data_IF_514392873268
#
_entry.id   IF_514392873268
#
_cell.length_a   1.000
_cell.length_b   1.000
_cell.length_c   1.000
_cell.angle_alpha   90.00
_cell.angle_beta   90.00
_cell.angle_gamma   90.00
#
_symmetry.space_group_name_H-M   'P 1'
#
loop_
_entity.id
_entity.type
_entity.pdbx_description
1 polymer ?
#
# COMPACT_ATOMS: atom_id res chain seq x y z
N UNK A 1 12.32 26.43 -3.99
CA UNK A 1 13.75 26.59 -3.92
C UNK A 1 14.27 27.02 -2.37
N UNK A 2 15.89 25.89 -1.96
CA UNK A 2 16.15 26.86 -0.95
C UNK A 2 16.57 28.25 -1.43
N UNK A 3 17.02 29.25 -0.04
CA UNK A 3 17.39 30.69 -0.13
C UNK A 3 18.65 30.48 -0.22
N UNK A 4 19.49 29.38 -0.62
CA UNK A 4 21.08 29.61 -0.29
C UNK A 4 21.61 29.15 -1.98
N UNK A 5 22.63 30.45 -2.13
CA UNK A 5 23.73 30.02 -3.14
C UNK A 5 24.63 29.51 -3.01
N UNK A 6 24.91 28.99 -1.63
CA UNK A 6 26.43 28.33 -1.29
C UNK A 6 26.47 27.66 -0.08
N UNK A 7 26.82 26.56 0.13
CA UNK A 7 26.80 26.18 1.42
C UNK A 7 27.57 26.67 2.55
N UNK A 8 28.49 27.57 2.06
CA UNK A 8 28.64 28.31 3.43
C UNK A 8 27.62 29.55 3.94
N UNK A 9 26.37 30.15 3.01
CA UNK A 9 25.72 30.62 3.68
C UNK A 9 24.35 29.67 4.09
N UNK A 10 24.52 28.00 4.12
CA UNK A 10 23.52 27.23 4.18
C UNK A 10 24.09 27.28 5.86
N UNK A 11 25.06 27.09 6.17
CA UNK A 11 25.58 26.70 7.03
C UNK A 11 25.93 28.02 8.22
N UNK A 12 25.68 28.58 7.79
CA UNK A 12 25.86 30.35 8.23
C UNK A 12 24.60 30.65 9.02
N UNK A 13 23.30 30.07 7.89
CA UNK A 13 21.83 29.91 8.75
C UNK A 13 21.50 28.98 9.32
N UNK A 14 22.23 27.82 9.40
CA UNK A 14 22.13 26.35 10.30
C UNK A 14 22.80 26.65 11.85
N UNK A 15 23.77 28.06 11.71
CA UNK A 15 24.54 27.67 13.02
C UNK A 15 25.75 26.72 13.31
N UNK A 16 25.38 25.74 12.08
CA UNK A 16 26.37 25.02 12.63
C UNK A 16 26.96 24.27 11.06
N UNK A 17 28.04 23.40 10.84
CA UNK A 17 28.12 22.70 9.63
C UNK A 17 26.83 21.40 9.87
N UNK A 18 26.98 21.56 8.22
CA UNK A 18 25.89 20.48 7.46
C UNK A 18 26.14 19.15 7.58
N UNK A 19 25.27 18.28 7.70
CA UNK A 19 25.14 16.68 7.46
C UNK A 19 25.61 16.81 6.34
N UNK A 20 26.04 15.56 6.52
CA UNK A 20 26.81 14.77 4.81
C UNK A 20 25.42 14.35 3.91
N UNK A 21 24.16 14.16 4.82
CA UNK A 21 22.83 14.18 3.99
C UNK A 21 22.30 15.53 4.12
N UNK A 22 22.29 16.45 5.04
CA UNK A 22 21.75 17.74 4.68
C UNK A 22 22.60 18.53 3.42
N UNK A 23 24.05 18.30 3.11
CA UNK A 23 25.03 18.96 2.05
C UNK A 23 24.22 18.20 0.81
N UNK A 24 24.16 16.85 0.82
CA UNK A 24 23.53 15.99 -0.59
C UNK A 24 21.98 16.32 -0.74
N UNK A 25 20.82 16.71 -0.04
CA UNK A 25 19.97 17.40 -0.13
C UNK A 25 20.27 18.56 -0.75
N UNK A 26 20.62 19.71 -0.56
CA UNK A 26 21.15 21.05 -0.69
C UNK A 26 21.32 20.82 -1.97
N UNK A 27 22.51 19.95 -2.46
CA UNK A 27 23.25 20.07 -3.84
C UNK A 27 22.10 19.65 -4.89
N UNK A 28 21.24 19.12 -4.41
CA UNK A 28 19.28 18.06 -5.75
C UNK A 28 19.35 18.92 -5.31
N UNK A 29 18.26 19.63 -4.35
CA UNK A 29 17.16 20.36 -4.37
C UNK A 29 17.27 21.87 -4.63
N UNK A 30 18.69 22.41 -4.60
CA UNK A 30 19.30 23.94 -5.12
C UNK A 30 18.92 24.13 -6.55
N UNK A 31 18.82 23.22 -7.50
CA UNK A 31 18.40 23.29 -8.89
C UNK A 31 17.07 22.58 -9.65
N UNK A 32 16.41 21.62 -8.33
CA UNK A 32 15.12 21.30 -8.32
C UNK A 32 13.74 21.89 -8.00
N UNK A 33 13.12 23.16 -8.69
CA UNK A 33 11.89 23.47 -7.95
C UNK A 33 11.18 22.44 -7.42
N UNK A 34 10.46 23.10 -6.35
CA UNK A 34 9.87 22.51 -5.44
C UNK A 34 8.65 21.40 -5.41
N UNK A 35 8.04 21.94 -6.49
CA UNK A 35 6.88 21.48 -7.43
C UNK A 35 7.59 19.98 -8.32
N UNK A 36 8.40 20.22 -8.59
CA UNK A 36 9.27 18.91 -9.58
C UNK A 36 9.46 18.11 -8.08
N UNK A 37 10.06 18.71 -6.81
CA UNK A 37 10.59 17.81 -5.65
C UNK A 37 9.20 17.07 -5.33
N UNK A 38 7.84 17.48 -5.51
CA UNK A 38 6.49 16.86 -5.07
C UNK A 38 5.78 15.86 -6.19
N UNK A 39 6.67 15.94 -7.47
CA UNK A 39 6.35 15.33 -8.58
C UNK A 39 7.25 13.89 -8.60
N UNK A 40 8.16 13.91 -8.01
CA UNK A 40 8.98 12.34 -7.37
C UNK A 40 8.28 12.01 -6.99
N UNK A 41 7.18 11.63 -5.98
CA UNK A 41 6.23 10.75 -5.16
C UNK A 41 5.57 10.36 -6.74
N UNK A 42 5.26 10.69 -7.94
CA UNK A 42 4.74 9.74 -8.88
C UNK A 42 5.87 8.21 -9.73
N UNK A 43 7.30 9.06 -9.84
CA UNK A 43 8.30 8.62 -9.70
C UNK A 43 8.54 7.59 -9.05
N UNK A 44 8.63 7.64 -7.37
CA UNK A 44 8.65 6.47 -6.49
C UNK A 44 7.88 5.75 -6.57
N UNK A 45 6.58 6.46 -6.71
CA UNK A 45 5.05 5.35 -6.93
C UNK A 45 5.36 4.07 -7.77
N UNK A 46 5.62 4.81 -9.10
CA UNK A 46 6.22 3.76 -10.12
C UNK A 46 7.24 2.68 -10.43
N UNK A 47 8.02 3.27 -9.54
CA UNK A 47 9.32 2.72 -9.76
C UNK A 47 9.23 1.54 -8.64
N UNK A 48 8.24 2.06 -7.41
CA UNK A 48 8.22 1.04 -6.44
C UNK A 48 7.13 -0.03 -6.78
N UNK A 49 5.93 0.40 -7.42
CA UNK A 49 4.78 -0.30 -8.15
C UNK A 49 5.83 -1.51 -9.31
N UNK A 50 6.83 -1.32 -10.18
CA UNK A 50 7.26 -2.24 -10.62
C UNK A 50 8.18 -2.99 -10.07
N UNK A 51 8.50 -2.16 -8.93
CA UNK A 51 10.18 -3.26 -8.77
C UNK A 51 9.93 -4.52 -7.68
N UNK A 52 8.98 -3.83 -6.04
CA UNK A 52 8.65 -4.60 -5.09
C UNK A 52 7.92 -5.58 -5.19
N UNK A 53 6.66 -5.73 -5.95
CA UNK A 53 5.89 -6.76 -6.57
C UNK A 53 7.25 -7.84 -7.14
N UNK A 54 7.64 -7.39 -8.02
CA UNK A 54 8.70 -8.58 -9.09
C UNK A 54 8.59 -9.82 -8.59
N UNK A 55 9.47 -9.50 -7.52
CA UNK A 55 9.97 -11.01 -7.10
C UNK A 55 9.00 -11.72 -7.05
N UNK A 56 7.65 -11.78 -6.09
CA UNK A 56 6.61 -12.91 -5.81
C UNK A 56 5.55 -12.72 -7.29
N UNK A 57 5.89 -12.50 -8.02
CA UNK A 57 5.30 -12.29 -9.69
C UNK A 57 5.84 -13.41 -10.20
N UNK A 58 7.33 -13.02 -10.46
CA UNK A 58 7.96 -14.08 -10.50
C UNK A 58 8.22 -15.63 -10.01
N UNK A 59 7.77 -15.41 -8.96
CA UNK A 59 7.85 -17.01 -8.15
C UNK A 59 6.48 -17.75 -8.36
N UNK A 60 5.55 -16.51 -8.54
CA UNK A 60 4.42 -17.28 -9.06
C UNK A 60 4.29 -17.78 -10.61
N UNK A 61 4.96 -17.05 -11.18
CA UNK A 61 5.18 -17.13 -12.62
C UNK A 61 5.78 -18.78 -12.91
N UNK A 62 6.75 -19.00 -12.23
CA UNK A 62 7.77 -20.00 -12.00
C UNK A 62 6.80 -21.22 -11.72
N UNK A 63 6.01 -21.14 -10.55
CA UNK A 63 5.73 -21.88 -10.32
C UNK A 63 4.49 -22.44 -10.94
N UNK A 64 3.63 -21.81 -11.38
CA UNK A 64 2.68 -22.58 -12.77
C UNK A 64 3.13 -23.32 -13.76
N UNK A 65 4.64 -22.52 -14.56
CA UNK A 65 5.32 -23.35 -15.06
C UNK A 65 6.10 -24.58 -15.09
N UNK A 66 6.07 -24.96 -13.69
CA UNK A 66 7.20 -26.34 -13.10
C UNK A 66 6.01 -27.84 -13.56
N UNK A 67 6.60 -28.67 -14.21
CA UNK A 67 5.82 -29.74 -14.31
C UNK A 67 5.35 -30.31 -12.93
N UNK A 68 4.09 -31.21 -13.13
CA UNK A 68 3.79 -31.80 -11.79
C UNK A 68 4.97 -32.65 -11.46
N UNK A 69 5.54 -32.79 -10.12
CA UNK A 69 7.03 -33.42 -9.78
C UNK A 69 7.56 -33.13 -9.56
N UNK A 70 8.58 -32.26 -10.33
CA UNK A 70 9.62 -31.16 -9.92
C UNK A 70 9.98 -30.08 -8.94
N UNK A 71 8.90 -29.77 -8.27
CA UNK A 71 8.25 -28.54 -7.66
C UNK A 71 8.36 -29.09 -5.72
N UNK A 72 9.05 -30.37 -5.48
CA UNK A 72 9.32 -30.72 -4.33
C UNK A 72 10.73 -30.00 -3.56
N UNK A 73 11.40 -29.01 -3.91
CA UNK A 73 12.66 -29.04 -3.70
C UNK A 73 13.03 -27.83 -2.44
N UNK A 74 12.68 -27.06 -3.49
CA UNK A 74 12.89 -25.46 -3.25
C UNK A 74 11.67 -24.51 -3.06
N UNK A 75 11.36 -23.82 -1.90
CA UNK A 75 9.97 -23.44 -1.73
C UNK A 75 9.24 -23.18 -2.50
N UNK A 76 8.05 -24.44 -2.10
CA UNK A 76 7.50 -24.30 -2.95
C UNK A 76 6.16 -23.34 -3.01
N UNK A 77 6.04 -22.16 -3.97
CA UNK A 77 4.96 -21.33 -4.00
C UNK A 77 3.31 -21.69 -3.14
N UNK A 78 3.17 -23.12 -3.34
CA UNK A 78 2.30 -23.67 -2.88
C UNK A 78 1.95 -23.46 -1.25
N UNK A 79 3.35 -23.73 -0.45
CA UNK A 79 3.17 -23.97 1.05
C UNK A 79 2.94 -22.65 1.66
N UNK A 80 2.58 -21.40 0.84
CA UNK A 80 2.90 -20.01 1.60
C UNK A 80 1.85 -19.48 0.88
N UNK A 81 1.45 -19.74 -0.33
CA UNK A 81 0.03 -19.21 -1.03
C UNK A 81 -1.07 -19.44 -0.78
N UNK A 82 -1.61 -17.90 0.24
CA UNK A 82 -3.08 -18.37 0.44
C UNK A 82 -3.88 -19.12 -0.45
N UNK A 83 -4.23 -18.86 -1.85
CA UNK A 83 -5.11 -19.24 -2.64
C UNK A 83 -4.48 -20.07 -3.49
N UNK A 84 -3.82 -21.73 -3.02
CA UNK A 84 -2.79 -22.61 -4.10
C UNK A 84 -3.24 -22.48 -5.43
N UNK A 85 -4.55 -23.07 -5.67
CA UNK A 85 -5.55 -23.53 -7.00
C UNK A 85 -5.47 -21.79 -7.76
N UNK A 86 -5.41 -20.89 -7.28
CA UNK A 86 -5.80 -19.77 -7.85
C UNK A 86 -4.45 -19.32 -8.50
N UNK A 87 -4.40 -19.65 -9.81
CA UNK A 87 -3.10 -19.13 -10.91
C UNK A 87 -3.30 -18.36 -11.51
N UNK A 88 -2.56 -17.29 -11.71
CA UNK A 88 -3.23 -16.11 -12.90
C UNK A 88 -1.90 -16.38 -14.10
N UNK A 89 -2.86 -15.95 -14.72
CA UNK A 89 -1.90 -16.49 -16.02
C UNK A 89 -0.81 -15.01 -16.59
N UNK A 90 0.02 -15.31 -17.37
CA UNK A 90 1.04 -14.36 -17.89
C UNK A 90 0.50 -13.03 -18.61
N UNK A 91 -0.90 -13.18 -19.19
CA UNK A 91 -1.65 -12.59 -19.60
C UNK A 91 -2.00 -11.20 -18.56
N UNK A 92 -2.84 -12.08 -17.74
CA UNK A 92 -3.08 -11.40 -16.48
C UNK A 92 -2.57 -10.43 -15.24
N UNK A 93 -1.12 -11.31 -15.29
CA UNK A 93 -0.19 -10.18 -15.09
C UNK A 93 0.02 -8.65 -15.32
N UNK A 94 0.35 -8.97 -16.75
CA UNK A 94 0.60 -8.21 -17.71
C UNK A 94 -0.81 -6.92 -17.64
N UNK A 95 -1.86 -7.18 -17.74
CA UNK A 95 -2.82 -6.66 -18.17
C UNK A 95 -3.18 -5.92 -16.77
N UNK A 96 -3.00 -6.36 -15.85
CA UNK A 96 -2.99 -5.57 -14.39
C UNK A 96 -2.04 -4.57 -14.44
N UNK A 97 -0.37 -4.97 -14.29
CA UNK A 97 0.59 -3.74 -14.67
C UNK A 97 0.73 -3.13 -15.42
N UNK A 98 -0.26 -3.24 -16.66
CA UNK A 98 -0.34 -1.77 -17.77
C UNK A 98 -1.38 -0.98 -16.98
N UNK A 99 -2.26 -1.80 -16.66
CA UNK A 99 -3.25 -1.01 -16.31
C UNK A 99 -3.47 -0.22 -15.25
N UNK A 100 -2.77 -0.57 -14.10
CA UNK A 100 -2.53 -0.11 -12.67
C UNK A 100 -1.50 0.91 -13.19
N UNK A 101 -0.71 0.67 -14.14
CA UNK A 101 0.77 1.87 -14.24
C UNK A 101 0.22 2.60 -14.65
N UNK A 102 -1.06 3.07 -15.99
CA UNK A 102 -1.94 3.89 -17.04
C UNK A 102 -2.80 4.88 -15.73
N UNK A 103 -3.42 4.09 -14.69
CA UNK A 103 -4.13 5.06 -13.72
C UNK A 103 -3.30 5.82 -13.18
N UNK A 104 -2.44 5.03 -12.53
CA UNK A 104 -1.91 5.26 -11.29
C UNK A 104 -1.16 6.80 -12.46
N UNK A 105 -0.36 7.11 -13.53
CA UNK A 105 0.32 7.71 -13.82
C UNK A 105 -0.44 9.04 -14.33
N UNK A 106 -1.92 8.77 -15.07
CA UNK A 106 -2.66 9.57 -15.40
C UNK A 106 -3.02 9.97 -13.83
N UNK A 107 -3.96 9.62 -12.96
CA UNK A 107 -4.86 9.96 -12.05
C UNK A 107 -3.84 10.73 -10.73
N UNK A 108 -2.49 10.17 -10.68
CA UNK A 108 -1.83 10.56 -9.49
C UNK A 108 -0.81 11.51 -9.82
N UNK A 109 -0.42 11.08 -10.92
CA UNK A 109 0.40 11.94 -12.07
C UNK A 109 0.31 13.36 -12.44
N UNK A 110 -1.75 13.27 -12.80
CA UNK A 110 -2.23 14.84 -12.89
C UNK A 110 -2.38 15.48 -11.42
N UNK A 111 -2.93 14.55 -10.87
CA UNK A 111 -2.74 15.09 -9.58
C UNK A 111 -1.88 16.03 -8.92
N UNK A 112 -0.71 15.75 -9.25
CA UNK A 112 0.69 15.76 -8.70
C UNK A 112 0.98 17.18 -8.76
N UNK A 113 1.09 17.44 -10.71
CA UNK A 113 0.93 18.82 -11.09
C UNK A 113 -0.07 19.88 -10.44
N UNK A 114 -1.53 19.07 -10.67
CA UNK A 114 -2.48 20.60 -9.85
C UNK A 114 -2.22 21.14 -8.27
N UNK A 115 -1.78 19.87 -7.02
CA UNK A 115 -2.14 20.22 -5.98
C UNK A 115 -1.07 20.48 -5.61
N UNK A 116 0.22 20.58 -5.68
CA UNK A 116 1.55 21.16 -5.35
C UNK A 116 0.80 22.83 -5.15
N UNK A 117 0.43 23.83 -4.83
CA UNK A 117 -0.45 24.74 -4.37
C UNK A 117 -1.04 24.83 -3.29
N UNK A 118 -1.91 23.53 -3.12
CA UNK A 118 -2.48 23.02 -1.55
C UNK A 118 -1.48 22.57 -0.20
N UNK A 119 -0.20 21.81 -1.38
CA UNK A 119 0.60 21.31 -0.57
C UNK A 119 1.63 22.02 -0.09
N UNK A 120 2.16 23.22 -0.85
CA UNK A 120 2.46 24.63 -0.16
C UNK A 120 1.76 25.00 0.63
N UNK A 121 0.48 25.24 0.72
CA UNK A 121 0.07 26.24 2.19
C UNK A 121 -0.38 25.03 3.17
N UNK A 122 -0.41 23.83 3.13
CA UNK A 122 0.02 22.96 4.11
C UNK A 122 1.12 22.73 5.08
N UNK A 123 1.74 23.88 4.15
CA UNK A 123 3.33 23.28 4.91
C UNK A 123 4.50 22.76 4.89
N UNK A 124 4.30 21.63 3.86
CA UNK A 124 5.63 20.55 3.38
C UNK A 124 6.50 21.50 2.55
N UNK A 125 7.72 21.43 3.73
CA UNK A 125 8.85 21.91 3.41
C UNK A 125 10.16 21.19 2.71
N UNK A 126 10.34 22.05 1.79
CA UNK A 126 11.74 21.37 1.21
C UNK A 126 13.49 21.65 2.07
N UNK A 127 12.94 22.52 3.18
CA UNK A 127 13.71 23.24 3.67
C UNK A 127 14.68 22.77 4.59
N UNK A 128 16.10 22.95 4.69
CA UNK A 128 17.11 22.64 5.63
C UNK A 128 16.70 23.40 7.07
N UNK A 129 16.91 22.59 8.26
CA UNK A 129 17.54 21.43 8.72
C UNK A 129 16.62 20.23 8.11
N UNK A 130 17.57 19.38 7.70
CA UNK A 130 16.84 17.87 7.72
C UNK A 130 16.24 17.12 8.48
N UNK A 131 14.86 17.03 8.35
CA UNK A 131 14.30 15.81 9.42
C UNK A 131 14.82 14.93 10.67
N UNK A 132 14.90 15.39 12.01
CA UNK A 132 15.45 14.54 12.64
C UNK A 132 14.72 13.34 12.31
N UNK A 133 15.69 12.23 13.08
CA UNK A 133 15.05 10.69 13.01
C UNK A 133 13.98 10.87 14.42
N UNK A 134 13.59 11.31 15.43
CA UNK A 134 12.80 11.77 16.25
C UNK A 134 11.71 12.12 15.42
N UNK A 135 12.02 13.24 14.72
CA UNK A 135 10.66 13.83 14.06
C UNK A 135 9.76 13.12 12.95
N UNK A 136 11.15 12.53 12.25
CA UNK A 136 10.38 11.25 11.03
C UNK A 136 9.48 10.23 11.85
N UNK A 137 10.15 9.84 12.72
CA UNK A 137 9.42 8.69 13.67
C UNK A 137 8.09 8.88 14.47
N UNK A 138 7.97 10.34 14.24
CA UNK A 138 6.28 10.44 15.30
C UNK A 138 5.61 10.99 14.31
N UNK A 139 5.79 11.14 13.34
CA UNK A 139 5.10 12.14 11.89
C UNK A 139 4.86 10.35 11.09
N UNK A 140 5.55 9.97 11.22
CA UNK A 140 5.32 8.39 10.76
C UNK A 140 4.29 7.63 11.45
N UNK A 141 4.17 7.84 12.98
CA UNK A 141 3.48 7.37 13.71
C UNK A 141 1.85 7.80 13.47
N UNK A 142 1.72 8.98 13.54
CA UNK A 142 0.98 9.86 13.58
C UNK A 142 -0.02 9.48 11.98
N UNK A 143 1.14 9.88 10.78
CA UNK A 143 0.11 9.72 9.50
C UNK A 143 -0.37 8.32 9.45
N UNK A 144 0.04 7.01 10.17
CA UNK A 144 -0.19 5.23 10.26
C UNK A 144 -0.95 5.22 10.95
N UNK A 145 -1.80 5.86 12.16
CA UNK A 145 -2.99 6.08 12.75
C UNK A 145 -3.77 6.60 12.15
N UNK A 146 -3.76 8.18 11.94
CA UNK A 146 -4.95 8.77 11.19
C UNK A 146 -5.36 7.48 9.46
N UNK A 147 -4.26 7.24 8.81
CA UNK A 147 -4.36 6.45 7.24
C UNK A 147 -5.53 5.04 7.91
N UNK A 148 -4.99 4.61 8.73
CA UNK A 148 -5.76 3.47 9.18
C UNK A 148 -7.24 3.66 9.37
N UNK A 149 -7.40 4.52 10.77
CA UNK A 149 -8.73 4.66 11.11
C UNK A 149 -9.51 5.28 10.23
N UNK A 150 -8.52 6.60 9.20
CA UNK A 150 -10.03 7.38 8.21
C UNK A 150 -9.93 5.97 6.99
N UNK A 151 -9.09 5.10 6.73
CA UNK A 151 -9.14 3.90 5.76
C UNK A 151 -9.87 3.23 5.99
N UNK A 152 -9.68 2.86 6.96
CA UNK A 152 -11.35 1.65 7.67
C UNK A 152 -12.53 2.27 6.96
N UNK A 153 -12.89 3.89 7.65
CA UNK A 153 -14.70 3.99 7.18
C UNK A 153 -14.72 4.11 5.95
N UNK A 154 -13.57 4.68 5.18
CA UNK A 154 -13.88 5.17 3.70
C UNK A 154 -13.64 3.47 3.04
N UNK A 155 -13.08 2.60 3.13
CA UNK A 155 -12.43 1.61 2.52
C UNK A 155 -14.44 0.75 3.05
N UNK A 156 -14.86 1.02 4.14
CA UNK A 156 -15.80 0.25 4.64
C UNK A 156 -16.72 0.57 3.44
N UNK A 157 -16.90 2.05 3.29
CA UNK A 157 -17.88 3.25 2.87
C UNK A 157 -18.16 2.79 1.18
N UNK A 158 -16.93 2.07 0.75
CA UNK A 158 -16.20 1.78 -0.86
C UNK A 158 -17.22 0.22 -0.82
N UNK A 159 -17.49 -0.51 0.53
CA UNK A 159 -18.46 -1.62 0.10
C UNK A 159 -19.72 -1.60 0.01
N UNK A 160 -20.46 -1.00 0.24
CA UNK A 160 -21.85 -0.39 0.39
C UNK A 160 -22.38 -0.59 -0.78
N UNK A 161 -23.45 -1.48 -1.54
CA UNK A 161 -23.87 -1.69 -2.61
C UNK A 161 -23.35 -0.49 -3.93
N UNK A 162 -23.61 0.72 -3.66
CA UNK A 162 -23.21 1.77 -4.49
C UNK A 162 -21.77 1.93 -4.93
N UNK A 163 -21.07 2.12 -3.62
CA UNK A 163 -19.77 2.02 -3.55
C UNK A 163 -18.85 1.02 -4.22
N UNK A 164 -19.07 -0.41 -3.95
CA UNK A 164 -18.75 -1.22 -4.39
C UNK A 164 -19.17 -1.80 -6.17
N UNK A 165 -19.99 -1.20 -6.67
CA UNK A 165 -20.70 -1.54 -7.79
C UNK A 165 -19.89 -0.94 -9.08
N UNK A 166 -19.80 0.45 -8.30
CA UNK A 166 -19.24 1.62 -9.37
C UNK A 166 -17.52 2.17 -9.25
N UNK A 167 -17.07 1.78 -7.82
CA UNK A 167 -15.61 2.03 -8.04
C UNK A 167 -14.96 1.02 -7.55
N UNK A 168 -15.15 0.33 -6.04
CA UNK A 168 -14.42 -0.80 -5.71
C UNK A 168 -14.32 -1.58 -6.26
N UNK A 169 -15.24 -2.34 -7.00
CA UNK A 169 -15.68 -3.83 -7.97
C UNK A 169 -13.85 -4.34 -8.54
N UNK A 170 -13.21 -2.81 -9.18
CA UNK A 170 -12.42 -2.80 -10.12
C UNK A 170 -11.15 -3.59 -9.41
N UNK A 171 -10.83 -2.65 -7.85
CA UNK A 171 -10.04 -3.27 -7.04
C UNK A 171 -10.27 -4.79 -6.68
N UNK A 172 -11.41 -5.09 -6.45
CA UNK A 172 -11.63 -6.78 -5.94
C UNK A 172 -11.43 -7.72 -7.11
N UNK A 173 -11.54 -7.18 -8.49
CA UNK A 173 -11.73 -8.13 -9.81
C UNK A 173 -10.74 -9.69 -9.45
N UNK A 174 -9.67 -9.23 -8.80
CA UNK A 174 -8.80 -10.29 -8.57
C UNK A 174 -8.73 -10.84 -7.17
N UNK A 175 -10.17 -11.63 -6.86
CA UNK A 175 -10.39 -12.36 -5.50
C UNK A 175 -8.98 -13.63 -4.83
N UNK A 176 -8.16 -13.25 -5.62
CA UNK A 176 -6.40 -13.98 -4.99
C UNK A 176 -5.80 -13.08 -5.07
N UNK A 177 -5.59 -12.00 -4.76
CA UNK A 177 -4.96 -10.94 -4.80
C UNK A 177 -3.16 -11.58 -4.96
N UNK A 178 -2.78 -10.77 -5.92
CA UNK A 178 -1.45 -10.21 -6.01
C UNK A 178 -0.48 -9.02 -6.02
N UNK A 179 0.60 -8.68 -5.17
CA UNK A 179 1.41 -7.76 -5.15
C UNK A 179 1.56 -6.63 -6.67
N UNK A 180 1.04 -7.16 -7.31
CA UNK A 180 0.38 -5.87 -8.50
C UNK A 180 -0.88 -5.62 -8.59
N UNK A 181 -1.51 -6.37 -7.83
CA UNK A 181 -2.98 -5.68 -7.63
C UNK A 181 -3.12 -4.63 -6.10
N UNK A 182 -2.13 -4.81 -5.29
CA UNK A 182 -2.18 -3.88 -4.44
C UNK A 182 -3.10 -2.50 -4.83
N UNK A 183 -2.46 -1.35 -5.86
CA UNK A 183 -3.27 -0.43 -6.12
C UNK A 183 -4.03 -0.58 -7.67
N UNK A 184 -4.48 -1.45 -8.44
CA UNK A 184 -4.95 -1.83 -9.14
C UNK A 184 -6.88 -1.75 -8.55
N UNK A 185 -7.01 -0.51 -9.55
CA UNK A 185 -8.32 0.38 -8.83
C UNK A 185 -8.89 1.07 -9.83
N UNK A 186 -10.23 1.31 -9.39
CA UNK A 186 -10.98 2.54 -10.63
C UNK A 186 -9.72 4.28 -10.00
N UNK A 187 -10.19 4.73 -11.22
CA UNK A 187 -9.04 6.39 -10.66
C UNK A 187 -10.30 7.14 -10.11
N UNK A 188 -11.39 6.87 -9.49
CA UNK A 188 -11.86 7.40 -8.39
C UNK A 188 -11.82 6.77 -7.10
N UNK A 189 -11.46 5.75 -6.93
CA UNK A 189 -10.88 4.85 -5.56
C UNK A 189 -9.59 5.53 -5.23
N UNK A 190 -8.64 5.40 -6.70
CA UNK A 190 -7.41 5.97 -5.56
C UNK A 190 -7.23 7.43 -5.47
N UNK A 191 -8.04 8.53 -5.79
CA UNK A 191 -8.37 9.39 -5.74
C UNK A 191 -8.70 9.72 -3.82
N UNK A 192 -9.86 8.76 -3.88
CA UNK A 192 -10.52 8.77 -2.49
C UNK A 192 -10.16 7.77 -1.51
N UNK A 193 -8.84 7.10 -2.05
CA UNK A 193 -8.17 6.47 -0.72
C UNK A 193 -6.78 7.59 -0.60
N UNK A 194 -7.10 8.10 -1.66
CA UNK A 194 -5.67 9.16 -1.04
C UNK A 194 -5.98 10.15 0.01
N UNK A 195 -7.58 10.56 0.28
CA UNK A 195 -7.34 11.77 0.83
C UNK A 195 -7.18 11.07 2.42
N UNK A 196 -7.31 9.64 2.97
CA UNK A 196 -6.59 9.33 4.30
C UNK A 196 -5.38 9.10 4.11
N UNK A 197 -4.42 9.12 3.31
CA UNK A 197 -2.91 8.62 3.23
C UNK A 197 -2.23 10.00 2.96
N UNK A 198 -3.17 11.53 2.66
CA UNK A 198 -2.81 12.80 3.03
C UNK A 198 -3.22 13.79 3.73
N UNK A 199 -3.79 12.90 4.70
CA UNK A 199 -4.92 13.87 6.13
C UNK A 199 -3.59 13.72 7.03
N UNK A 200 -3.16 12.82 7.42
CA UNK A 200 -1.56 12.87 8.84
C UNK A 200 -0.92 14.24 8.12
N UNK A 201 -0.19 14.02 6.83
CA UNK A 201 0.53 15.09 6.26
C UNK A 201 0.00 16.27 6.49
N UNK A 202 -1.26 16.70 6.37
CA UNK A 202 -2.46 17.75 6.05
C UNK A 202 -2.18 18.42 7.98
N UNK A 203 -2.53 17.42 8.84
CA UNK A 203 -2.45 17.99 10.04
C UNK A 203 -1.51 17.96 10.02
N UNK A 204 0.11 17.65 10.34
CA UNK A 204 1.21 17.27 10.96
C UNK A 204 2.48 17.36 9.54
N UNK A 205 2.27 18.80 9.07
CA UNK A 205 3.03 18.90 7.96
C UNK A 205 5.05 18.24 7.86
N UNK A 206 5.17 17.96 7.33
CA UNK A 206 6.58 17.29 7.16
C UNK A 206 7.61 17.92 6.07
N UNK A 207 8.95 17.44 6.40
CA UNK A 207 9.90 17.41 5.07
C UNK A 207 9.67 16.93 3.71
N UNK A 208 9.83 17.16 2.60
CA UNK A 208 9.60 16.19 1.55
C UNK A 208 9.88 15.12 1.76
N UNK A 209 11.40 14.62 2.36
CA UNK A 209 11.51 13.67 2.36
C UNK A 209 11.13 12.68 3.16
N UNK A 210 10.46 13.03 4.40
CA UNK A 210 9.14 12.48 4.98
C UNK A 210 8.42 11.88 4.19
N UNK A 211 7.49 12.55 3.52
CA UNK A 211 6.96 12.76 2.48
C UNK A 211 6.54 11.44 1.72
N UNK A 212 8.21 11.51 1.24
CA UNK A 212 8.52 10.30 0.41
C UNK A 212 8.48 9.05 0.61
N UNK A 213 9.02 8.77 2.33
CA UNK A 213 9.40 8.25 2.84
C UNK A 213 8.02 7.16 3.66
N UNK A 214 7.34 8.17 3.66
CA UNK A 214 5.66 7.78 4.18
C UNK A 214 4.91 7.17 2.72
N UNK A 215 5.12 7.59 1.48
CA UNK A 215 4.56 7.29 0.31
C UNK A 215 4.85 5.88 0.20
N UNK A 216 6.30 5.70 0.32
CA UNK A 216 7.32 4.16 0.11
C UNK A 216 6.78 3.07 1.00
N UNK A 217 6.86 3.51 2.65
CA UNK A 217 6.69 2.36 3.42
C UNK A 217 4.59 1.98 3.36
N UNK A 218 3.66 3.16 3.09
CA UNK A 218 2.55 3.14 2.61
C UNK A 218 2.40 1.97 1.42
N UNK A 219 3.18 2.17 0.24
CA UNK A 219 3.18 1.26 -0.72
C UNK A 219 3.53 0.07 -0.81
N UNK A 220 4.65 0.11 0.43
CA UNK A 220 5.59 -1.83 0.49
C UNK A 220 4.65 -2.35 1.69
N UNK A 221 3.50 -1.19 2.54
CA UNK A 221 2.67 -2.09 3.28
C UNK A 221 1.47 -3.06 2.23
N UNK A 222 0.97 -2.07 0.92
CA UNK A 222 -0.41 -2.28 0.20
C UNK A 222 0.28 -3.87 -0.18
N UNK A 223 1.87 -3.47 -0.62
CA UNK A 223 2.06 -4.38 -1.67
C UNK A 223 2.29 -5.82 -0.48
N UNK A 224 2.21 -5.89 0.66
CA UNK A 224 2.37 -7.17 1.37
C UNK A 224 1.18 -7.87 1.66
N UNK A 225 0.22 -6.83 2.01
CA UNK A 225 -1.05 -7.57 2.27
C UNK A 225 -1.82 -8.17 0.93
N UNK A 226 -1.33 -7.99 -0.06
CA UNK A 226 -1.83 -7.88 -1.29
C UNK A 226 -1.18 -9.16 -1.87
N UNK A 227 -0.06 -9.14 -0.96
CA UNK A 227 0.81 -10.49 -2.25
C UNK A 227 0.57 -12.14 -2.44
N UNK A 228 -0.41 -12.17 -1.48
CA UNK A 228 -1.32 -13.53 -1.86
C UNK A 228 -0.56 -14.55 -0.82
N UNK A 229 1.05 -13.98 -0.42
CA UNK A 229 1.85 -15.39 0.51
C UNK A 229 1.72 -14.91 1.70
N UNK A 230 2.04 -15.89 2.72
CA UNK A 230 1.78 -16.12 4.20
C UNK A 230 3.20 -16.24 4.39
N UNK A 231 4.21 -15.68 4.56
CA UNK A 231 5.47 -16.21 4.93
C UNK A 231 5.75 -15.95 6.58
N UNK A 232 6.16 -17.44 7.09
CA UNK A 232 6.62 -17.15 8.22
C UNK A 232 7.67 -16.07 8.88
N UNK A 233 8.66 -16.37 8.13
CA UNK A 233 9.79 -14.91 8.19
C UNK A 233 9.73 -13.48 7.90
N UNK A 234 7.83 -13.15 7.58
CA UNK A 234 7.89 -11.94 7.32
C UNK A 234 8.07 -10.80 8.79
N UNK A 235 8.95 -9.74 8.41
CA UNK A 235 8.85 -9.20 9.57
C UNK A 235 7.63 -8.27 9.76
N UNK A 236 6.68 -8.14 9.28
CA UNK A 236 5.66 -7.56 10.01
C UNK A 236 4.58 -8.45 10.82
N UNK A 237 5.43 -9.72 10.96
CA UNK A 237 4.69 -10.25 11.88
C UNK A 237 4.89 -10.31 13.10
N UNK A 238 5.58 -8.99 13.46
CA UNK A 238 6.14 -8.65 14.69
C UNK A 238 5.62 -7.24 14.90
N UNK A 239 4.93 -7.10 14.33
CA UNK A 239 4.11 -5.90 14.68
C UNK A 239 2.70 -6.17 14.63
N UNK A 240 2.40 -5.99 16.61
CA UNK A 240 1.17 -6.20 17.20
C UNK A 240 -0.18 -5.68 16.35
N UNK A 241 -1.34 -7.13 16.03
CA UNK A 241 -1.94 -6.59 15.65
C UNK A 241 -2.19 -6.06 14.14
N UNK A 242 -1.36 -6.38 13.20
CA UNK A 242 -0.90 -6.50 11.85
C UNK A 242 -1.95 -7.21 11.16
N UNK A 243 -2.93 -6.75 10.10
CA UNK A 243 -3.65 -7.67 9.82
C UNK A 243 -2.85 -8.34 8.66
N UNK A 244 -2.11 -8.01 8.02
CA UNK A 244 -1.15 -8.77 6.73
C UNK A 244 -2.01 -9.64 5.77
N UNK A 245 -1.40 -10.17 5.10
CA UNK A 245 -1.86 -11.19 3.44
C UNK A 245 -2.89 -11.89 4.28
N UNK A 246 -3.16 -12.77 5.00
CA UNK A 246 -3.72 -13.49 5.21
C UNK A 246 -5.56 -12.95 5.90
N UNK A 247 -5.41 -11.85 6.53
CA UNK A 247 -6.65 -11.06 6.43
C UNK A 247 -7.23 -10.37 5.03
N UNK A 248 -6.47 -9.44 4.27
CA UNK A 248 -6.64 -9.26 3.49
C UNK A 248 -7.36 -9.99 2.31
N UNK A 249 -6.46 -11.11 1.99
CA UNK A 249 -6.62 -12.42 0.92
C UNK A 249 -8.21 -12.78 1.35
N UNK A 250 -8.73 -13.24 2.54
CA UNK A 250 -9.83 -13.35 3.04
C UNK A 250 -10.79 -12.12 2.52
N UNK A 251 -10.60 -11.22 2.65
CA UNK A 251 -11.40 -10.03 2.54
C UNK A 251 -11.81 -9.95 0.75
N UNK A 252 -10.37 -10.02 0.07
CA UNK A 252 -10.32 -10.30 -1.46
C UNK A 252 -11.79 -11.50 -2.18
N UNK A 253 -11.04 -12.62 -1.60
CA UNK A 253 -12.22 -13.66 -1.62
C UNK A 253 -13.43 -13.59 -1.48
N UNK A 254 -13.94 -12.68 -0.37
CA UNK A 254 -15.62 -12.64 -0.38
C UNK A 254 -15.70 -11.70 -1.24
N UNK A 255 -14.92 -10.96 -1.36
CA UNK A 255 -15.46 -9.42 -2.95
C UNK A 255 -16.36 -8.57 -1.92
N UNK A 256 -17.51 -8.09 -3.11
CA UNK A 256 -18.52 -7.53 -2.60
C UNK A 256 -19.92 -8.12 -1.81
N UNK A 257 -19.69 -8.91 -1.71
CA UNK A 257 -20.26 -9.97 -0.26
C UNK A 257 -19.79 -9.50 1.24
N UNK A 258 -18.26 -9.14 1.33
CA UNK A 258 -17.73 -8.53 2.62
C UNK A 258 -18.26 -8.04 3.29
N UNK A 259 -18.44 -7.89 4.56
CA UNK A 259 -18.94 -7.06 5.34
C UNK A 259 -17.93 -7.11 6.94
N UNK A 260 -16.90 -7.30 6.61
CA UNK A 260 -15.45 -7.99 7.09
C UNK A 260 -13.96 -7.32 6.76
N UNK A 261 -13.39 -7.12 7.88
CA UNK A 261 -11.59 -6.83 6.96
C UNK A 261 -11.27 -5.88 6.58
N UNK A 262 -11.87 -4.26 6.85
CA UNK A 262 -11.84 -3.16 6.33
C UNK A 262 -10.56 -2.54 6.26
N UNK A 263 -9.74 -2.47 7.40
CA UNK A 263 -9.01 -2.31 7.96
C UNK A 263 -7.73 -2.02 7.06
N UNK A 264 -6.90 -1.16 6.87
CA UNK A 264 -5.87 -0.97 5.84
C UNK A 264 -4.78 -1.99 6.49
N UNK A 265 -4.07 -1.44 8.03
CA UNK A 265 -3.00 -1.95 8.77
C UNK A 265 -3.45 -2.89 9.56
N UNK A 266 -4.07 -1.56 10.70
CA UNK A 266 -4.15 -3.06 11.80
C UNK A 266 -5.70 -3.03 12.34
N UNK A 267 -5.85 -4.69 12.82
CA UNK A 267 -6.74 -5.30 12.81
C UNK A 267 -7.70 -4.51 14.23
N UNK A 268 -8.05 -3.07 14.41
CA UNK A 268 -8.08 -2.81 15.61
C UNK A 268 -9.75 -2.02 15.40
N UNK A 269 -9.59 -1.41 14.17
CA UNK A 269 -10.75 -0.81 13.72
C UNK A 269 -12.14 -1.89 13.54
N UNK A 270 -11.67 -3.30 13.11
CA UNK A 270 -12.32 -4.59 12.64
C UNK A 270 -12.45 -4.99 13.97
N UNK A 271 -11.79 -5.09 14.90
CA UNK A 271 -12.59 -5.81 16.26
C UNK A 271 -13.07 -4.99 17.03
N UNK A 272 -13.08 -3.05 17.27
CA UNK A 272 -13.72 -2.70 17.69
C UNK A 272 -15.13 -2.64 16.91
N UNK A 273 -15.35 -2.31 15.86
CA UNK A 273 -16.64 -2.59 15.01
C UNK A 273 -17.18 -3.60 14.66
N UNK A 274 -16.61 -4.54 14.88
CA UNK A 274 -17.30 -6.15 15.22
C UNK A 274 -17.06 -6.61 13.73
N UNK A 275 -16.27 -6.28 12.78
CA UNK A 275 -16.22 -6.52 11.58
C UNK A 275 -14.65 -7.35 11.49
N UNK A 276 -14.66 -8.19 12.08
CA UNK A 276 -13.56 -9.78 12.25
C UNK A 276 -14.39 -10.56 12.33
N UNK A 277 -15.48 -10.68 12.42
CA UNK A 277 -16.51 -11.87 12.77
C UNK A 277 -16.57 -12.81 11.51
N UNK A 278 -16.27 -12.84 10.57
CA UNK A 278 -16.60 -13.51 9.19
C UNK A 278 -15.11 -13.76 8.98
N UNK A 279 -14.27 -13.38 8.95
CA UNK A 279 -12.77 -13.52 9.08
C UNK A 279 -12.26 -14.96 9.97
N UNK A 280 -12.84 -14.71 11.71
CA UNK A 280 -12.58 -15.50 12.74
C UNK A 280 -13.45 -17.09 12.87
N UNK A 281 -14.78 -16.62 11.79
CA UNK A 281 -15.38 -17.56 11.44
C UNK A 281 -14.78 -18.87 10.24
N UNK A 282 -14.03 -17.73 9.87
CA UNK A 282 -13.06 -18.43 8.73
C UNK A 282 -12.34 -19.62 8.99
N UNK A 283 -11.31 -18.73 9.74
CA UNK A 283 -10.13 -19.11 10.39
C UNK A 283 -10.48 -20.40 11.54
N UNK A 284 -11.64 -20.44 12.22
CA UNK A 284 -12.03 -21.33 13.11
C UNK A 284 -12.67 -22.78 12.80
N UNK A 285 -13.22 -22.56 11.15
CA UNK A 285 -13.95 -23.19 10.09
C UNK A 285 -12.61 -24.10 9.56
N UNK A 286 -11.23 -23.29 9.34
CA UNK A 286 -9.66 -24.22 8.50
C UNK A 286 -9.23 -24.92 9.75
N UNK A 287 -9.17 -24.39 10.99
CA UNK A 287 -8.74 -25.07 12.15
C UNK A 287 -9.01 -26.84 12.29
N UNK A 288 -10.58 -26.48 12.43
CA UNK A 288 -11.29 -28.08 12.77
C UNK A 288 -11.72 -28.71 11.52
N UNK A 289 -11.03 -28.57 10.10
CA UNK A 289 -11.04 -29.10 9.20
C UNK A 289 -12.55 -29.34 8.13
N UNK A 290 -13.17 -28.29 8.77
CA UNK A 290 -14.66 -28.36 8.22
C UNK A 290 -14.40 -27.58 6.78
N UNK A 291 -13.65 -26.62 6.18
CA UNK A 291 -13.26 -26.19 5.21
C UNK A 291 -12.03 -26.31 4.64
N UNK A 292 -11.72 -28.21 4.24
CA UNK A 292 -10.85 -29.05 3.27
C UNK A 292 -11.31 -27.72 2.06
N UNK A 293 -10.28 -27.47 1.30
CA UNK A 293 -9.71 -26.88 -0.05
C UNK A 293 -11.01 -26.79 -0.71
N UNK A 294 -11.79 -25.68 -0.99
CA UNK A 294 -12.86 -25.10 -1.47
C UNK A 294 -13.64 -25.62 -2.41
N UNK A 295 -14.94 -26.63 -1.38
CA UNK A 295 -16.00 -26.91 -1.91
C UNK A 295 -17.08 -25.82 -1.40
N UNK A 296 -17.56 -25.43 -1.75
CA UNK A 296 -19.15 -25.10 -1.43
C UNK A 296 -19.09 -23.42 -2.34
N UNK A 297 -19.89 -23.46 -3.20
CA UNK A 297 -20.14 -22.60 -3.96
C UNK A 297 -22.19 -23.22 -3.98
N UNK A 298 -22.17 -23.27 -2.67
CA UNK A 298 -23.81 -23.20 -2.50
C UNK A 298 -23.88 -23.50 -1.05
N UNK A 299 -23.88 -22.09 -0.43
CA UNK A 299 -23.84 -21.96 1.21
C UNK A 299 -24.17 -20.09 1.32
N UNK A 300 -24.52 -19.97 0.53
CA UNK A 300 -25.17 -18.42 0.29
C UNK A 300 -26.32 -18.47 -0.13
N UNK A 301 -27.25 -19.48 -0.21
CA UNK A 301 -28.77 -19.28 -0.75
C UNK A 301 -29.67 -19.74 0.48
N UNK A 302 -29.38 -19.45 1.40
CA UNK A 302 -30.30 -19.54 3.13
C UNK A 302 -29.57 -19.72 4.29
N UNK A 303 -29.77 -17.57 4.18
CA UNK A 303 -30.57 -17.13 5.26
C UNK A 303 -30.62 -15.99 4.68
#
# INVERSE_FOLDING_TARGET
MLPYATAAEAEAALGRAMTRAEAAWLRYSAFVPDHLLYCHNVAILLILYTIAPLPLALLELRARAAPDGVAAAVMRPSTYKLQPRAQLSPAAFLRCYLDTGRVLLLTVGALSLVSYPAVKMVGIRTGLPLPSAGEVAAQMLVYLLVEDYLGYWIHRLLHTRWGYHNIHRVHHEFTAPFGYAAPYAHWAEVLILGVPAFTGPAIVPCHMTTLWLWFVLRHLEAIDIHSGFNFPFNPTKLIPFYGGADHHDYHHRVGGQSQSNFSSVFTFCDYLYGTDKGYRYHKASLEKGLLKGDNKTKLLKGV
#
